data_IF_031960561714
#
_entry.id   IF_031960561714
#
_cell.length_a   1.000
_cell.length_b   1.000
_cell.length_c   1.000
_cell.angle_alpha   90.00
_cell.angle_beta   90.00
_cell.angle_gamma   90.00
#
_symmetry.space_group_name_H-M   'P 1'
#
loop_
_entity.id
_entity.type
_entity.pdbx_description
1 polymer ?
#
# COMPACT_ATOMS: atom_id res chain seq x y z
N UNK A 1 25.42 -15.00 -29.35
CA UNK A 1 24.08 -15.89 -28.82
C UNK A 1 23.90 -15.31 -27.35
N UNK A 2 23.82 -14.00 -26.89
CA UNK A 2 23.99 -13.44 -25.75
C UNK A 2 23.02 -14.28 -24.96
N UNK A 3 23.37 -14.94 -23.56
CA UNK A 3 22.78 -15.85 -22.93
C UNK A 3 21.82 -14.86 -22.00
N UNK A 4 20.47 -14.62 -22.57
CA UNK A 4 19.84 -14.25 -21.37
C UNK A 4 19.90 -14.42 -19.46
N UNK A 5 20.45 -13.34 -19.15
CA UNK A 5 20.38 -13.98 -17.79
C UNK A 5 18.85 -14.30 -17.13
N UNK A 6 18.73 -14.95 -16.47
CA UNK A 6 17.77 -15.18 -15.91
C UNK A 6 17.80 -14.03 -14.66
N UNK A 7 16.94 -13.14 -14.83
CA UNK A 7 16.62 -12.39 -13.75
C UNK A 7 16.64 -12.56 -12.45
N UNK A 8 17.72 -12.75 -11.61
CA UNK A 8 17.66 -13.97 -10.31
C UNK A 8 16.44 -13.37 -9.15
N UNK A 9 15.51 -13.72 -8.84
CA UNK A 9 14.89 -12.84 -7.84
C UNK A 9 14.97 -13.07 -6.83
N UNK A 10 14.92 -12.09 -5.94
CA UNK A 10 14.96 -12.42 -4.52
C UNK A 10 14.57 -13.19 -3.52
N UNK A 11 14.65 -14.05 -2.89
CA UNK A 11 14.05 -14.81 -2.21
C UNK A 11 13.41 -14.32 -0.70
N UNK A 12 12.92 -14.85 0.22
CA UNK A 12 12.29 -14.75 1.36
C UNK A 12 13.28 -14.92 2.42
N UNK A 13 13.91 -13.59 3.11
CA UNK A 13 14.76 -14.03 4.18
C UNK A 13 14.22 -14.83 5.10
N UNK A 14 15.20 -16.18 5.44
CA UNK A 14 15.17 -17.39 6.36
C UNK A 14 14.90 -16.73 8.05
N UNK A 15 14.52 -17.47 8.61
CA UNK A 15 14.21 -17.01 10.21
C UNK A 15 15.20 -16.40 10.97
N UNK A 16 16.38 -16.59 10.84
CA UNK A 16 17.59 -16.50 11.81
C UNK A 16 18.23 -14.93 11.22
N UNK A 17 17.41 -14.57 10.23
CA UNK A 17 17.88 -12.60 9.93
C UNK A 17 16.45 -12.11 10.53
N UNK A 18 15.60 -12.54 11.31
CA UNK A 18 14.85 -11.73 11.91
C UNK A 18 14.91 -11.75 13.20
N UNK A 19 14.49 -10.66 14.20
CA UNK A 19 14.74 -10.69 15.54
C UNK A 19 13.54 -10.86 16.34
N UNK A 20 13.59 -11.64 17.28
CA UNK A 20 12.66 -12.42 17.73
C UNK A 20 10.60 -11.84 17.99
N UNK A 21 10.91 -10.60 18.35
CA UNK A 21 9.93 -9.52 18.09
C UNK A 21 9.22 -9.69 16.73
N UNK A 22 10.08 -9.52 15.39
CA UNK A 22 9.86 -9.36 14.18
C UNK A 22 9.45 -10.68 13.78
N UNK A 23 9.88 -11.75 14.15
CA UNK A 23 9.41 -13.17 13.96
C UNK A 23 8.13 -13.50 14.34
N UNK A 24 7.76 -12.87 15.94
CA UNK A 24 6.88 -12.88 16.46
C UNK A 24 5.63 -12.37 16.00
N UNK A 25 5.95 -10.91 15.54
CA UNK A 25 4.51 -10.57 14.38
C UNK A 25 3.96 -11.39 13.36
N UNK A 26 5.83 -11.94 12.32
CA UNK A 26 5.06 -12.73 11.36
C UNK A 26 4.26 -14.15 11.88
N UNK A 27 4.36 -14.49 12.52
CA UNK A 27 3.61 -15.52 12.96
C UNK A 27 2.24 -15.53 13.49
N UNK A 28 2.16 -14.19 14.66
CA UNK A 28 0.98 -13.98 14.82
C UNK A 28 -0.39 -13.45 12.96
N UNK A 29 0.62 -12.72 12.28
CA UNK A 29 -0.55 -12.13 11.52
C UNK A 29 0.20 -13.62 9.69
N UNK A 30 -0.62 -14.08 9.64
CA UNK A 30 -0.85 -14.88 8.70
C UNK A 30 -1.10 -14.60 7.19
N UNK A 31 -2.69 -13.96 7.41
CA UNK A 31 -3.03 -13.56 6.51
C UNK A 31 -3.09 -12.04 6.43
N UNK A 32 -3.46 -11.44 4.82
CA UNK A 32 -4.01 -10.42 4.69
C UNK A 32 -4.60 -9.43 5.40
N UNK A 33 -5.85 -10.24 6.02
CA UNK A 33 -6.80 -9.24 6.75
C UNK A 33 -6.09 -9.39 8.44
N UNK A 34 -5.40 -9.93 8.48
CA UNK A 34 -4.74 -10.03 10.08
C UNK A 34 -3.33 -8.81 10.04
N UNK A 35 -2.91 -9.11 9.19
CA UNK A 35 -2.16 -7.90 8.49
C UNK A 35 -2.55 -6.25 8.38
N UNK A 36 -3.66 -6.85 7.47
CA UNK A 36 -4.50 -5.39 8.37
C UNK A 36 -4.94 -4.52 9.04
N UNK A 37 -5.71 -5.79 9.96
CA UNK A 37 -5.97 -5.67 11.57
C UNK A 37 -4.89 -4.94 11.76
N UNK A 38 -3.39 -5.39 12.01
CA UNK A 38 -2.31 -5.26 12.83
C UNK A 38 -1.97 -3.89 12.31
N UNK A 39 -1.54 -3.30 10.90
CA UNK A 39 -1.22 -1.99 10.26
C UNK A 39 -2.55 -0.99 10.94
N UNK A 40 -3.59 -1.07 10.94
CA UNK A 40 -5.06 -0.32 11.04
C UNK A 40 -4.29 -0.18 12.81
N UNK A 41 -3.72 -0.73 13.82
CA UNK A 41 -3.43 -0.83 14.42
C UNK A 41 -2.35 0.20 15.32
N UNK A 42 -1.51 0.43 14.41
CA UNK A 42 -0.30 1.12 14.76
C UNK A 42 -0.65 2.74 13.79
N UNK A 43 -0.22 3.43 15.24
CA UNK A 43 -0.14 4.76 14.68
C UNK A 43 0.50 5.17 13.56
N UNK A 44 -0.32 6.34 12.89
CA UNK A 44 0.15 6.75 11.27
C UNK A 44 1.40 7.48 11.49
N UNK A 45 2.10 7.34 10.93
CA UNK A 45 3.69 8.08 10.73
C UNK A 45 3.27 9.39 10.06
N UNK A 46 3.52 10.34 10.87
CA UNK A 46 3.16 11.42 10.01
C UNK A 46 5.18 12.70 9.70
N UNK A 47 5.67 11.99 9.81
CA UNK A 47 7.53 12.41 9.38
C UNK A 47 7.50 13.57 10.00
N UNK A 48 6.82 13.75 11.48
CA UNK A 48 7.63 15.05 12.38
C UNK A 48 8.59 15.83 12.50
N UNK A 49 9.45 13.88 12.22
CA UNK A 49 11.49 14.47 12.46
C UNK A 49 11.88 14.29 11.42
N UNK A 50 11.22 14.65 9.89
CA UNK A 50 11.86 14.33 8.69
C UNK A 50 11.27 13.03 8.21
N UNK A 51 11.19 13.36 6.79
CA UNK A 51 10.94 12.21 5.79
C UNK A 51 11.65 10.59 6.32
N UNK A 52 10.94 9.85 5.63
CA UNK A 52 10.94 8.33 6.41
C UNK A 52 10.54 7.54 5.29
N UNK A 53 11.28 6.33 4.93
CA UNK A 53 10.63 4.95 4.48
C UNK A 53 11.35 3.89 5.17
N UNK A 54 11.05 3.60 5.71
CA UNK A 54 11.07 2.54 7.24
C UNK A 54 10.76 1.48 6.31
N UNK A 55 11.68 0.11 6.38
CA UNK A 55 11.41 -0.91 6.31
C UNK A 55 10.32 -1.64 7.33
N UNK A 56 10.07 -3.18 7.35
CA UNK A 56 9.40 -3.35 8.31
C UNK A 56 10.35 -3.36 9.60
N UNK A 57 11.85 -3.86 9.24
CA UNK A 57 12.47 -3.60 11.00
C UNK A 57 12.32 -2.38 11.30
N UNK A 58 12.07 -1.15 11.27
CA UNK A 58 12.30 -0.11 11.38
C UNK A 58 10.75 0.23 11.43
N UNK A 59 10.12 -0.02 11.25
CA UNK A 59 8.65 -0.20 11.29
C UNK A 59 8.16 -0.93 13.18
N UNK A 60 8.93 -1.76 13.21
CA UNK A 60 9.10 -2.60 14.03
C UNK A 60 9.26 -1.94 15.40
N UNK A 61 10.61 -1.66 15.28
CA UNK A 61 11.37 -0.79 16.15
C UNK A 61 10.47 0.64 16.75
N UNK A 62 9.99 1.60 15.44
CA UNK A 62 9.40 2.85 15.90
C UNK A 62 7.90 2.87 16.34
N UNK A 63 7.47 1.87 15.76
CA UNK A 63 5.87 1.29 16.03
C UNK A 63 4.66 2.22 15.42
N UNK A 64 5.30 2.59 14.14
CA UNK A 64 4.05 3.85 13.64
C UNK A 64 4.62 3.20 11.89
N UNK A 65 3.53 3.76 11.11
CA UNK A 65 4.06 3.63 9.83
C UNK A 65 2.77 4.65 8.53
N UNK A 66 3.12 5.15 7.82
CA UNK A 66 2.70 5.82 6.75
C UNK A 66 1.95 4.85 5.55
N UNK A 67 1.82 5.10 4.75
CA UNK A 67 0.86 4.16 3.36
C UNK A 67 2.34 3.06 2.92
N UNK A 68 3.10 4.02 2.33
CA UNK A 68 4.55 3.11 1.64
C UNK A 68 5.15 2.16 2.68
N UNK A 69 5.41 2.84 3.93
CA UNK A 69 6.23 1.63 4.90
C UNK A 69 5.09 1.20 4.75
N UNK A 70 3.88 0.84 5.77
CA UNK A 70 2.68 -0.43 5.52
C UNK A 70 2.96 -1.09 4.41
N UNK A 71 3.33 -0.90 3.63
CA UNK A 71 2.99 -1.83 2.26
C UNK A 71 4.23 -2.60 2.00
N UNK A 72 5.18 -1.99 2.41
CA UNK A 72 6.74 -2.42 2.51
C UNK A 72 6.87 -3.67 3.96
N UNK A 73 5.92 -3.23 5.35
CA UNK A 73 5.88 -3.95 6.31
C UNK A 73 4.82 -5.20 5.48
N UNK A 74 3.52 -4.62 5.21
CA UNK A 74 2.76 -6.10 4.87
C UNK A 74 3.44 -6.98 3.66
N UNK A 75 4.16 -6.61 2.63
CA UNK A 75 5.59 -7.28 1.68
C UNK A 75 6.21 -8.29 2.59
N UNK A 76 6.65 -7.45 3.26
CA UNK A 76 7.90 -8.42 4.30
C UNK A 76 7.00 -9.48 5.53
N UNK A 77 5.62 -9.10 5.65
CA UNK A 77 4.78 -10.48 6.43
C UNK A 77 4.48 -11.27 5.51
N UNK A 78 3.59 -11.10 4.65
CA UNK A 78 2.71 -11.76 4.00
C UNK A 78 3.66 -12.61 2.90
N UNK A 79 4.82 -12.57 2.75
CA UNK A 79 5.92 -13.33 1.74
C UNK A 79 5.95 -14.26 2.39
N UNK A 80 6.36 -14.38 3.80
CA UNK A 80 6.52 -15.23 4.71
C UNK A 80 5.85 -16.28 4.73
N UNK A 81 4.58 -16.26 4.11
CA UNK A 81 3.26 -16.95 4.40
C UNK A 81 2.69 -16.93 2.76
N UNK A 82 3.95 -17.07 1.63
CA UNK A 82 3.54 -17.44 0.30
C UNK A 82 2.75 -16.27 -0.83
N UNK A 83 2.86 -15.15 0.05
CA UNK A 83 2.04 -14.18 -0.99
C UNK A 83 3.26 -14.09 -1.51
N UNK A 84 2.84 -13.50 -2.79
CA UNK A 84 4.32 -12.45 -3.63
C UNK A 84 4.42 -10.84 -3.31
N UNK A 85 5.40 -10.73 -3.02
CA UNK A 85 5.57 -8.98 -2.26
C UNK A 85 5.01 -7.87 -3.21
N UNK A 86 4.17 -8.02 -3.82
CA UNK A 86 3.62 -6.80 -4.50
C UNK A 86 3.28 -5.98 -4.07
N UNK A 87 3.52 -4.71 -4.48
CA UNK A 87 3.06 -3.38 -4.34
C UNK A 87 2.11 -2.74 -5.73
N UNK A 88 1.17 -2.22 -5.26
CA UNK A 88 0.23 -1.38 -6.56
C UNK A 88 0.43 0.14 -6.13
N UNK A 89 0.74 0.48 -6.75
CA UNK A 89 0.79 2.06 -6.69
C UNK A 89 -0.61 2.65 -7.42
N UNK A 90 -0.65 4.13 -6.88
CA UNK A 90 -1.64 5.17 -7.71
C UNK A 90 -1.22 6.70 -7.37
N UNK A 91 -0.63 6.54 -8.99
CA UNK A 91 -0.32 8.21 -9.34
C UNK A 91 -1.61 8.55 -8.91
N UNK A 92 -1.41 9.72 -8.04
CA UNK A 92 -2.38 11.41 -8.05
C UNK A 92 -2.08 12.15 -8.77
N UNK A 93 -2.68 13.65 -9.40
CA UNK A 93 -2.64 14.49 -10.08
C UNK A 93 -2.20 15.64 -9.27
N UNK A 94 -1.61 14.87 -8.00
CA UNK A 94 -1.44 16.37 -7.43
C UNK A 94 0.00 15.81 -6.66
N UNK A 95 0.57 14.64 -7.33
CA UNK A 95 1.42 13.93 -6.43
C UNK A 95 1.95 13.45 -5.76
N UNK A 96 0.98 12.73 -4.91
CA UNK A 96 0.68 12.63 -3.43
C UNK A 96 0.02 11.09 -3.65
N UNK A 97 1.24 10.31 -3.98
CA UNK A 97 0.78 9.03 -4.68
C UNK A 97 0.36 8.37 -3.47
N UNK A 98 -0.52 7.34 -3.76
CA UNK A 98 -0.67 6.37 -2.24
C UNK A 98 -0.44 4.30 -2.80
N UNK A 99 0.50 3.73 -1.90
CA UNK A 99 1.14 2.23 -2.30
C UNK A 99 0.29 1.65 -1.58
N UNK A 100 -0.22 0.43 -2.01
CA UNK A 100 -1.00 -0.62 -1.07
C UNK A 100 -0.31 -2.09 -1.33
N UNK A 101 -0.14 -2.85 -0.38
CA UNK A 101 0.02 -4.11 -1.00
C UNK A 101 -1.15 -4.88 -1.58
N UNK A 102 -0.54 -5.38 -2.91
CA UNK A 102 -1.80 -6.43 -3.36
C UNK A 102 -1.81 -7.44 -3.21
N UNK A 103 -2.80 -8.17 -3.13
CA UNK A 103 -2.68 -9.72 -3.28
C UNK A 103 -3.64 -10.81 -3.82
N UNK A 104 -4.01 -11.73 -4.24
CA UNK A 104 -4.79 -12.51 -4.69
C UNK A 104 -5.19 -13.77 -4.20
N UNK A 105 -6.56 -13.29 -3.79
CA UNK A 105 -6.94 -15.15 -3.28
C UNK A 105 -8.54 -15.53 -4.01
N UNK A 106 -8.57 -16.60 -4.28
CA UNK A 106 -9.30 -17.52 -5.03
C UNK A 106 -9.80 -16.73 -6.95
N UNK A 107 -8.67 -16.49 -7.06
CA UNK A 107 -8.48 -15.67 -8.10
C UNK A 107 -9.00 -13.95 -8.39
N UNK A 108 -9.35 -13.92 -7.22
CA UNK A 108 -9.88 -12.10 -6.98
C UNK A 108 -8.61 -11.18 -6.30
N UNK A 109 -8.67 -10.15 -6.89
CA UNK A 109 -7.75 -9.32 -6.25
C UNK A 109 -8.30 -8.02 -4.71
N UNK A 110 -7.48 -8.38 -3.79
CA UNK A 110 -7.78 -7.48 -2.77
C UNK A 110 -6.26 -6.57 -2.43
N UNK A 111 -6.19 -6.03 -1.26
CA UNK A 111 -5.00 -4.99 -0.59
C UNK A 111 -5.17 -4.73 0.77
N UNK A 112 -4.00 -4.64 0.95
CA UNK A 112 -3.40 -4.29 2.83
C UNK A 112 -2.98 -3.22 2.87
N UNK A 113 -3.90 -2.18 3.17
CA UNK A 113 -2.95 -0.70 3.59
C UNK A 113 -3.02 0.31 4.58
N UNK A 114 -2.37 1.06 5.41
CA UNK A 114 -2.46 1.81 5.97
C UNK A 114 -2.77 3.47 5.30
N UNK A 115 -3.41 4.46 5.43
CA UNK A 115 -3.49 5.45 5.13
C UNK A 115 -4.39 6.44 6.48
N UNK A 116 -3.96 7.63 6.15
CA UNK A 116 -4.62 8.85 7.25
C UNK A 116 -6.47 8.94 7.04
N UNK A 117 -6.64 8.32 5.73
CA UNK A 117 -8.11 8.65 5.20
C UNK A 117 -8.61 6.95 5.17
N UNK A 118 -10.03 6.53 5.87
CA UNK A 118 -10.80 5.48 6.11
C UNK A 118 -11.06 4.69 4.80
N UNK A 119 -11.33 5.71 4.04
CA UNK A 119 -11.35 5.21 2.32
C UNK A 119 -10.22 4.14 2.00
N UNK A 120 -8.74 4.71 2.28
CA UNK A 120 -7.67 4.45 1.45
C UNK A 120 -7.06 3.10 2.18
N UNK A 121 -7.58 2.60 3.54
CA UNK A 121 -6.82 1.30 3.81
C UNK A 121 -7.39 0.57 2.80
N UNK A 122 -7.11 -1.27 3.10
CA UNK A 122 -7.29 -2.14 2.23
C UNK A 122 -8.10 -2.48 1.69
N UNK A 123 -9.14 -3.38 0.66
CA UNK A 123 -9.86 -4.14 0.01
C UNK A 123 -9.68 -5.88 0.27
N UNK A 124 -10.97 -6.05 0.46
CA UNK A 124 -11.55 -7.70 0.33
C UNK A 124 -10.95 -7.86 -1.38
N UNK A 125 -10.47 -9.44 -0.66
CA UNK A 125 -10.78 -9.80 -2.20
C UNK A 125 -11.53 -10.48 -3.00
N UNK A 126 -12.41 -9.51 -3.61
CA UNK A 126 -13.59 -9.18 -4.04
C UNK A 126 -13.85 -8.92 -5.84
N UNK A 127 -12.14 -8.22 -6.34
CA UNK A 127 -12.43 -7.97 -7.72
C UNK A 127 -11.37 -8.85 -8.98
N UNK A 128 -12.19 -8.73 -9.82
CA UNK A 128 -11.81 -9.72 -10.72
C UNK A 128 -10.62 -9.03 -11.46
N UNK A 129 -10.29 -7.81 -11.55
CA UNK A 129 -9.53 -7.52 -12.40
C UNK A 129 -8.64 -5.77 -11.36
N UNK A 130 -7.34 -5.86 -11.63
CA UNK A 130 -6.72 -4.95 -11.23
C UNK A 130 -7.75 -3.47 -11.52
N UNK A 131 -8.36 -3.30 -12.61
CA UNK A 131 -8.92 -2.22 -13.03
C UNK A 131 -10.12 -1.95 -12.12
N UNK A 132 -10.77 -2.64 -11.94
CA UNK A 132 -12.09 -2.85 -11.07
C UNK A 132 -11.53 -2.68 -9.46
N UNK A 133 -10.10 -3.19 -9.05
CA UNK A 133 -9.80 -2.76 -8.09
C UNK A 133 -9.59 -1.49 -7.43
N UNK A 134 -8.83 -1.02 -8.61
CA UNK A 134 -7.85 0.16 -8.49
C UNK A 134 -9.41 1.42 -9.00
N UNK A 135 -10.51 1.14 -9.45
CA UNK A 135 -11.62 1.95 -9.59
C UNK A 135 -11.95 1.96 -8.20
N UNK A 136 -12.59 0.87 -6.92
CA UNK A 136 -12.77 1.01 -5.59
C UNK A 136 -11.93 2.03 -5.04
N UNK A 137 -10.61 2.39 -5.17
CA UNK A 137 -10.51 3.76 -4.67
C UNK A 137 -10.44 5.29 -5.47
N UNK A 138 -10.97 5.12 -6.39
CA UNK A 138 -11.24 6.05 -7.29
C UNK A 138 -11.93 7.36 -6.62
N UNK A 139 -13.08 7.09 -5.93
CA UNK A 139 -13.99 8.13 -5.00
C UNK A 139 -13.64 8.16 -3.57
N UNK A 140 -13.11 7.46 -2.82
CA UNK A 140 -12.17 7.29 -1.87
C UNK A 140 -11.18 8.46 -1.92
N UNK A 141 -10.19 8.34 -3.01
CA UNK A 141 -9.38 9.00 -3.15
C UNK A 141 -9.23 10.74 -3.15
N UNK A 142 -10.56 11.02 -3.67
CA UNK A 142 -10.87 12.78 -3.84
C UNK A 142 -10.71 13.52 -2.05
N UNK A 143 -9.87 13.95 -1.61
CA UNK A 143 -9.61 14.29 -0.53
C UNK A 143 -9.00 15.81 -0.99
N UNK A 144 -9.73 16.57 -1.85
CA UNK A 144 -9.84 17.76 -1.86
C UNK A 144 -9.03 18.44 -3.30
N UNK A 145 -7.80 17.51 -3.11
CA UNK A 145 -6.74 17.66 -4.70
C UNK A 145 -6.47 16.25 -5.10
N UNK A 146 -7.17 15.64 -4.25
CA UNK A 146 -6.42 14.16 -4.98
C UNK A 146 -7.29 13.32 -6.29
N UNK A 147 -6.73 13.38 -6.91
CA UNK A 147 -7.47 12.73 -8.32
C UNK A 147 -6.42 11.00 -9.40
N UNK A 148 -6.93 9.62 -8.77
CA UNK A 148 -5.67 8.33 -9.64
C UNK A 148 -6.13 8.76 -11.11
N UNK A 149 -4.82 9.04 -11.57
CA UNK A 149 -4.74 9.49 -13.20
C UNK A 149 -3.85 8.13 -13.56
N UNK A 150 -3.12 7.45 -12.29
CA UNK A 150 -2.83 6.13 -12.82
C UNK A 150 -2.60 5.06 -11.90
N UNK A 151 -1.93 3.91 -12.58
CA UNK A 151 -1.87 2.84 -11.15
C UNK A 151 -0.11 1.88 -12.13
N UNK A 152 0.24 1.26 -11.04
CA UNK A 152 1.29 0.14 -11.73
C UNK A 152 1.93 -0.61 -10.49
N UNK A 153 1.82 -1.92 -10.81
CA UNK A 153 2.40 -2.76 -9.93
C UNK A 153 4.05 -2.96 -9.57
N UNK A 154 4.44 -3.13 -8.72
CA UNK A 154 5.83 -3.36 -8.95
C UNK A 154 5.88 -4.46 -7.63
N UNK A 155 6.98 -6.02 -8.31
CA UNK A 155 7.14 -6.47 -7.54
C UNK A 155 8.83 -6.50 -7.00
N UNK A 156 8.12 -6.32 -5.84
CA UNK A 156 9.65 -6.29 -4.38
C UNK A 156 10.66 -7.12 -4.49
N UNK A 157 10.66 -8.53 -4.98
CA UNK A 157 11.53 -8.99 -5.69
C UNK A 157 12.61 -8.97 -6.60
N UNK A 158 12.44 -7.97 -7.44
CA UNK A 158 13.14 -7.49 -8.67
C UNK A 158 14.43 -6.83 -7.65
N UNK A 159 14.35 -6.40 -6.68
CA UNK A 159 15.26 -5.60 -5.83
C UNK A 159 15.94 -6.57 -5.13
N UNK A 160 17.45 -6.82 -5.23
CA UNK A 160 18.62 -7.23 -3.88
C UNK A 160 19.07 -6.06 -2.96
N UNK A 161 19.31 -4.61 -3.75
CA UNK A 161 19.94 -3.80 -2.56
C UNK A 161 18.99 -2.43 -2.47
N UNK A 162 18.97 -1.45 -1.94
CA UNK A 162 19.00 -2.01 -0.29
C UNK A 162 17.99 -3.20 0.11
N UNK A 163 18.46 -3.68 1.48
CA UNK A 163 17.21 -4.58 1.89
C UNK A 163 15.89 -4.02 2.21
N UNK A 164 15.20 -3.98 1.37
CA UNK A 164 13.71 -3.20 1.17
C UNK A 164 13.25 -4.15 2.79
N UNK A 165 13.42 -5.33 3.36
CA UNK A 165 12.67 -5.90 4.14
C UNK A 165 13.35 -5.69 6.06
N UNK A 166 14.92 -5.25 5.96
CA UNK A 166 15.01 -5.28 7.06
C UNK A 166 16.60 -4.71 7.51
N UNK A 167 16.26 -3.88 6.53
CA UNK A 167 17.49 -2.18 6.25
C UNK A 167 17.23 -1.68 7.50
N UNK A 168 17.84 -1.43 8.29
CA UNK A 168 18.02 -0.28 9.26
C UNK A 168 17.87 0.97 8.91
N UNK A 169 18.25 1.32 7.75
CA UNK A 169 18.26 2.77 7.05
C UNK A 169 16.86 2.34 6.46
N UNK A 170 16.48 3.98 5.71
CA UNK A 170 15.15 3.93 4.81
C UNK A 170 15.93 3.55 3.29
N UNK A 171 14.71 3.29 2.96
CA UNK A 171 14.84 2.23 1.63
C UNK A 171 14.33 2.93 0.45
N UNK A 172 14.52 4.25 -0.06
CA UNK A 172 14.57 5.06 -1.31
C UNK A 172 14.44 4.72 -2.45
N UNK A 173 15.31 3.50 -2.61
CA UNK A 173 14.98 3.32 -3.90
C UNK A 173 14.05 2.74 -4.56
N UNK A 174 12.99 2.17 -3.59
CA UNK A 174 11.52 1.47 -3.47
C UNK A 174 10.98 2.46 -4.38
N UNK A 175 10.58 3.68 -3.69
CA UNK A 175 10.38 4.68 -3.93
C UNK A 175 10.49 5.50 -5.20
N UNK A 176 11.55 5.84 -5.37
CA UNK A 176 12.21 5.94 -6.90
C UNK A 176 12.08 5.02 -7.87
N UNK A 177 11.67 3.74 -7.93
CA UNK A 177 11.41 2.73 -8.52
C UNK A 177 9.80 2.91 -8.61
N UNK A 178 8.69 3.14 -7.49
CA UNK A 178 7.52 3.25 -7.65
C UNK A 178 7.31 4.16 -8.77
N UNK A 179 8.46 5.40 -8.78
CA UNK A 179 7.77 7.07 -9.07
C UNK A 179 8.10 6.66 -10.81
N UNK A 180 9.07 5.68 -10.90
CA UNK A 180 10.03 5.64 -12.41
C UNK A 180 9.29 4.27 -13.28
N UNK A 181 8.56 3.67 -12.59
CA UNK A 181 7.94 2.17 -13.52
C UNK A 181 7.06 2.98 -14.25
N UNK A 182 6.51 2.40 -14.90
CA UNK A 182 5.34 2.35 -16.30
C UNK A 182 4.02 2.42 -15.45
N UNK A 183 3.18 3.29 -15.27
CA UNK A 183 1.54 3.31 -14.95
C UNK A 183 0.56 3.03 -15.83
N UNK A 184 0.07 2.63 -16.33
CA UNK A 184 -0.93 2.41 -16.61
C UNK A 184 -2.65 3.41 -16.67
N UNK A 185 -2.38 4.49 -17.46
CA UNK A 185 -3.18 5.77 -17.55
C UNK A 185 -4.31 5.27 -17.18
N UNK A 186 -5.35 5.95 -15.72
CA UNK A 186 -6.68 5.48 -15.72
C UNK A 186 -7.78 6.89 -16.32
N UNK A 187 -8.49 6.56 -16.71
CA UNK A 187 -9.09 7.50 -16.96
C UNK A 187 -10.64 7.61 -16.43
N UNK A 188 -11.44 8.66 -16.03
CA UNK A 188 -12.30 8.38 -14.64
C UNK A 188 -12.80 10.07 -15.06
N UNK A 189 -14.22 9.91 -14.67
CA UNK A 189 -14.86 10.88 -15.59
C UNK A 189 -15.18 12.25 -14.32
N UNK A 190 -14.35 13.29 -15.18
CA UNK A 190 -14.67 14.67 -14.25
C UNK A 190 -15.96 15.17 -13.75
N UNK A 191 -17.02 14.84 -14.48
CA UNK A 191 -18.01 15.27 -13.61
C UNK A 191 -18.38 14.61 -12.25
N UNK A 192 -18.07 13.18 -12.46
CA UNK A 192 -17.78 11.82 -11.03
C UNK A 192 -17.02 12.69 -10.07
N UNK A 193 -15.91 12.96 -11.10
CA UNK A 193 -14.69 13.42 -9.91
C UNK A 193 -15.14 14.80 -9.36
N UNK A 194 -15.83 15.90 -9.81
CA UNK A 194 -16.44 16.78 -9.19
C UNK A 194 -17.47 16.74 -8.33
N UNK A 195 -18.48 15.66 -8.66
CA UNK A 195 -19.44 15.60 -7.45
C UNK A 195 -18.88 14.88 -6.53
N UNK A 196 -18.13 13.97 -6.31
CA UNK A 196 -17.31 13.68 -5.14
C UNK A 196 -16.90 14.84 -4.06
N UNK A 197 -15.70 15.53 -5.11
CA UNK A 197 -15.03 16.43 -4.58
C UNK A 197 -15.89 17.51 -3.96
N UNK A 198 -17.15 18.04 -4.19
CA UNK A 198 -18.41 18.94 -3.96
C UNK A 198 -18.55 18.30 -2.24
N UNK A 199 -18.93 16.87 -2.50
CA UNK A 199 -19.24 16.41 -1.10
C UNK A 199 -18.28 15.98 -0.20
N UNK A 200 -17.32 16.00 -0.44
CA UNK A 200 -16.18 15.83 0.41
C UNK A 200 -15.45 17.01 1.11
N UNK A 201 -15.74 18.36 0.47
CA UNK A 201 -15.90 19.49 0.56
C UNK A 201 -17.01 19.87 1.84
N UNK A 202 -18.14 19.68 1.17
CA UNK A 202 -19.39 19.63 2.11
C UNK A 202 -19.34 18.59 3.57
N UNK A 203 -18.92 18.04 3.58
CA UNK A 203 -18.45 16.47 4.49
C UNK A 203 -17.52 17.36 5.73
N UNK A 204 -16.09 18.30 5.04
CA UNK A 204 -15.14 18.64 5.56
C UNK A 204 -16.00 19.79 6.20
N UNK A 205 -16.98 20.62 6.06
CA UNK A 205 -16.82 21.99 6.65
C UNK A 205 -17.84 22.12 7.31
N UNK A 206 -18.39 20.56 7.75
CA UNK A 206 -19.74 19.99 8.96
C UNK A 206 -18.58 19.40 10.02
N UNK A 207 -17.65 18.52 9.61
CA UNK A 207 -17.24 17.32 9.75
C UNK A 207 -15.58 17.47 9.95
N UNK A 208 -14.54 19.00 10.37
CA UNK A 208 -13.53 18.90 10.26
C UNK A 208 -12.75 17.58 10.57
N UNK A 209 -12.80 16.67 11.60
CA UNK A 209 -11.63 15.87 12.18
C UNK A 209 -12.88 14.55 11.52
N UNK A 210 -13.78 14.14 11.41
CA UNK A 210 -14.25 12.89 11.40
C UNK A 210 -13.70 12.14 10.20
N UNK A 211 -13.68 10.81 9.90
CA UNK A 211 -13.30 10.04 8.83
C UNK A 211 -14.30 10.00 7.94
N UNK A 212 -14.31 10.71 6.56
CA UNK A 212 -14.92 10.73 5.44
C UNK A 212 -15.29 8.67 4.82
N UNK A 213 -16.65 8.34 5.65
CA UNK A 213 -17.00 6.93 5.61
C UNK A 213 -18.34 7.33 4.61
N UNK A 214 -18.41 8.02 4.07
CA UNK A 214 -19.81 8.01 2.79
C UNK A 214 -20.27 7.35 1.89
N UNK A 215 -18.99 7.01 1.29
CA UNK A 215 -18.47 5.78 0.47
C UNK A 215 -19.79 4.64 0.19
N UNK A 216 -20.38 4.49 -1.09
CA UNK A 216 -20.79 3.11 -0.81
C UNK A 216 -20.60 1.56 -1.23
N UNK A 217 -19.06 1.58 -1.75
CA UNK A 217 -18.39 0.77 -1.51
C UNK A 217 -17.86 0.38 -0.15
N UNK A 218 -18.00 0.93 0.79
CA UNK A 218 -17.79 0.81 2.59
C UNK A 218 -17.28 -1.24 2.51
N UNK A 219 -18.60 -1.73 2.57
CA UNK A 219 -18.76 -2.88 2.77
C UNK A 219 -17.59 -3.68 2.27
N UNK A 220 -16.75 -3.20 0.74
CA UNK A 220 -15.91 -4.29 0.45
C UNK A 220 -14.71 -3.59 0.89
N UNK A 221 -14.30 -3.05 1.77
CA UNK A 221 -13.33 -2.42 3.04
C UNK A 221 -12.86 -3.48 3.50
N UNK A 222 -11.26 -3.65 3.41
CA UNK A 222 -10.66 -4.69 4.64
C UNK A 222 -10.10 -4.55 6.06
#
# INVERSE_FOLDING_TARGET
MPRKHARSISTAPSREHFRPKEWAIIQKYRTPRQVQQFLRALPYNWERDGETLRTFRSVVRHWQAHCLEAAVTAATILEQHGYPPLLLDFQSQDNLDHVVFLFRHRERYGTVARSRDAGLHGRKPVYRSLRQLVMSYVDPYVDGSGRIIGYGVLDLRTFRRPNWRLSSRNVWAVERVLIKMPHKKLKTSDRRYRAVLRRYRTFRKNYPDRPATFYANRHEWL
#
